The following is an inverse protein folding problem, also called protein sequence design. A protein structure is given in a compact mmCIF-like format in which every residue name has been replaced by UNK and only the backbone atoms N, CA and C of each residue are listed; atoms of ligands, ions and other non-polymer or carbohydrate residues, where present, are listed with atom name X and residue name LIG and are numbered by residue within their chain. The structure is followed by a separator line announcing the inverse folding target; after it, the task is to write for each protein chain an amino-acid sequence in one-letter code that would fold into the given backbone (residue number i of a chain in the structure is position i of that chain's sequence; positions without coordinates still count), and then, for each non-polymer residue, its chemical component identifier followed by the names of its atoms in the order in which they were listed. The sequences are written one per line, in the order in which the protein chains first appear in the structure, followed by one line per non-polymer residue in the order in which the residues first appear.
data_IF_089255775720
#
_entry.id   IF_089255775720
#
_cell.length_a   1.000
_cell.length_b   1.000
_cell.length_c   1.000
_cell.angle_alpha   90.00
_cell.angle_beta   90.00
_cell.angle_gamma   90.00
#
_symmetry.space_group_name_H-M   'P 1'
#
loop_
_entity.id
_entity.type
_entity.pdbx_description
1 polymer ?
#
# COMPACT_ATOMS: atom_id res chain seq x y z
N UNK A 1 19.65 1.29 12.28
CA UNK A 1 19.16 1.44 10.73
C UNK A 1 17.69 1.24 10.45
N UNK A 2 17.75 2.35 9.32
CA UNK A 2 16.36 2.46 9.30
C UNK A 2 15.39 1.25 8.03
N UNK A 3 14.75 0.67 8.78
CA UNK A 3 14.20 -0.37 7.72
C UNK A 3 13.82 0.20 6.41
N UNK A 4 13.74 1.13 6.16
CA UNK A 4 13.18 1.85 4.74
C UNK A 4 14.38 1.48 3.52
N UNK A 5 15.68 1.38 4.25
CA UNK A 5 16.69 1.27 3.38
C UNK A 5 17.18 0.07 2.62
N UNK A 6 16.70 -0.54 3.00
CA UNK A 6 16.75 -1.90 2.07
C UNK A 6 15.60 -1.58 0.71
N UNK A 7 16.03 -2.71 -0.12
CA UNK A 7 15.50 -2.39 -1.14
C UNK A 7 13.73 -2.77 -1.29
N UNK A 8 13.88 -4.26 -0.76
CA UNK A 8 12.33 -5.03 -0.61
C UNK A 8 11.53 -4.11 0.58
N UNK A 9 12.46 -2.88 1.35
CA UNK A 9 11.29 -2.58 2.15
C UNK A 9 11.16 -1.13 1.75
N UNK A 10 11.54 -0.67 1.03
CA UNK A 10 11.23 0.28 -0.07
C UNK A 10 9.99 0.25 -0.26
N UNK A 11 9.85 -1.37 -1.21
CA UNK A 11 8.74 -1.76 -2.18
C UNK A 11 8.02 -1.94 -1.03
N UNK A 12 7.85 -2.67 -0.14
CA UNK A 12 6.57 -3.10 0.79
C UNK A 12 6.04 -1.31 1.54
N UNK A 13 6.85 -0.61 1.60
CA UNK A 13 6.73 0.81 1.90
C UNK A 13 6.01 1.45 1.26
N UNK A 14 6.42 1.18 -0.13
CA UNK A 14 5.43 2.40 -0.84
C UNK A 14 4.19 1.64 -1.38
N UNK A 15 3.95 0.33 -1.28
CA UNK A 15 3.08 -0.68 -1.44
C UNK A 15 1.81 -0.56 0.01
N UNK A 16 2.18 0.24 1.29
CA UNK A 16 1.56 0.22 2.38
C UNK A 16 1.16 1.99 1.98
N UNK A 17 1.64 2.76 1.94
CA UNK A 17 1.36 4.19 1.74
C UNK A 17 0.94 4.22 0.57
N UNK A 18 0.68 3.46 -0.56
CA UNK A 18 -0.23 3.39 -1.58
C UNK A 18 -1.62 2.78 -1.62
N UNK A 19 -1.44 2.01 -0.98
CA UNK A 19 -2.54 1.07 -1.01
C UNK A 19 -3.96 1.31 -1.82
N UNK A 20 -4.01 2.57 -0.64
CA UNK A 20 -6.18 2.79 -1.25
C UNK A 20 -6.01 3.24 -3.00
N UNK A 21 -5.20 4.03 -3.36
CA UNK A 21 -4.66 4.35 -4.40
C UNK A 21 -4.51 3.18 -5.49
N UNK A 22 -3.78 2.63 -5.30
CA UNK A 22 -3.38 0.78 -6.00
C UNK A 22 -4.54 0.11 -5.95
N UNK A 23 -5.40 0.13 -4.73
CA UNK A 23 -6.67 -0.89 -4.83
C UNK A 23 -7.89 -0.18 -6.01
N UNK A 24 -8.13 0.90 -5.85
CA UNK A 24 -8.57 1.57 -6.77
C UNK A 24 -8.35 1.58 -8.09
N UNK A 25 -7.25 1.58 -8.62
CA UNK A 25 -6.27 1.64 -9.59
C UNK A 25 -6.41 0.05 -10.53
N UNK A 26 -6.52 -0.96 -9.73
CA UNK A 26 -6.21 -2.27 -10.12
C UNK A 26 -8.23 -2.63 -10.20
N UNK A 27 -9.06 -2.19 -9.60
CA UNK A 27 -10.28 -2.45 -10.32
C UNK A 27 -10.72 -1.68 -11.34
N UNK A 28 -9.77 -0.47 -11.69
CA UNK A 28 -10.09 0.08 -12.82
C UNK A 28 -9.97 -0.67 -13.98
N UNK A 29 -8.34 -0.93 -13.72
CA UNK A 29 -7.89 -1.87 -15.12
C UNK A 29 -8.33 -2.68 -14.80
N UNK A 30 -8.97 -3.54 -14.23
CA UNK A 30 -9.78 -4.99 -14.14
C UNK A 30 -10.69 -5.20 -14.87
N UNK A 31 -12.07 -3.80 -14.91
CA UNK A 31 -12.93 -3.24 -15.08
C UNK A 31 -12.82 -3.23 -16.89
N UNK A 32 -11.75 -2.26 -17.05
CA UNK A 32 -11.23 -1.96 -18.58
C UNK A 32 -10.96 -3.35 -19.39
N UNK A 33 -10.19 -4.56 -18.68
CA UNK A 33 -9.85 -5.92 -19.07
C UNK A 33 -11.38 -6.39 -19.64
N UNK A 34 -12.07 -6.08 -18.77
CA UNK A 34 -13.37 -7.33 -18.60
C UNK A 34 -14.23 -6.59 -19.57
N UNK A 35 -14.23 -5.30 -19.98
CA UNK A 35 -15.23 -4.38 -21.16
C UNK A 35 -14.98 -4.56 -22.46
N UNK A 36 -13.37 -5.12 -22.62
CA UNK A 36 -12.44 -5.28 -23.79
C UNK A 36 -13.53 -5.54 -24.78
N UNK A 37 -14.18 -5.22 -26.35
CA UNK A 37 -14.70 -5.68 -26.90
C UNK A 37 -13.80 -6.71 -27.50
N UNK A 38 -13.19 -7.40 -27.07
CA UNK A 38 -12.12 -8.02 -28.17
C UNK A 38 -12.89 -9.25 -27.71
N UNK A 39 -13.24 -9.55 -26.60
CA UNK A 39 -14.46 -10.82 -25.85
C UNK A 39 -15.92 -11.27 -26.26
N UNK A 40 -15.83 -11.65 -27.66
CA UNK A 40 -16.78 -12.09 -28.59
C UNK A 40 -17.28 -11.77 -30.05
N UNK A 41 -15.89 -10.99 -30.65
CA UNK A 41 -16.36 -10.50 -31.90
C UNK A 41 -15.25 -11.68 -32.84
N UNK A 42 -16.63 -11.73 -34.32
CA UNK A 42 -15.78 -12.95 -35.03
C UNK A 42 -14.37 -12.08 -35.77
N UNK A 43 -13.08 -12.94 -35.49
CA UNK A 43 -12.26 -12.43 -36.32
C UNK A 43 -12.40 -12.83 -37.42
N UNK A 44 -11.75 -11.31 -38.39
CA UNK A 44 -11.88 -12.01 -39.67
C UNK A 44 -10.47 -12.21 -40.00
N UNK A 45 -10.54 -13.48 -40.49
CA UNK A 45 -8.78 -13.66 -40.86
C UNK A 45 -7.83 -12.43 -41.49
N UNK A 46 -7.00 -12.31 -40.99
CA UNK A 46 -6.23 -11.27 -41.71
C UNK A 46 -5.13 -12.43 -42.36
N UNK A 47 -4.78 -12.08 -43.34
CA UNK A 47 -4.01 -12.52 -44.29
C UNK A 47 -2.25 -12.56 -43.76
N UNK A 48 -1.68 -11.84 -42.74
CA UNK A 48 -0.99 -11.81 -42.18
C UNK A 48 -0.95 -12.62 -41.17
N UNK A 49 0.07 -13.56 -41.24
CA UNK A 49 0.45 -14.67 -40.20
C UNK A 49 0.90 -14.21 -38.91
N UNK A 50 0.82 -13.01 -38.20
CA UNK A 50 0.65 -12.61 -36.98
C UNK A 50 -0.81 -12.64 -36.32
N UNK A 51 -1.33 -13.85 -35.91
CA UNK A 51 -2.24 -14.04 -35.07
C UNK A 51 -1.49 -13.86 -33.69
N UNK A 52 -2.31 -12.53 -33.69
CA UNK A 52 -2.56 -11.50 -32.17
C UNK A 52 -3.72 -12.25 -31.51
N UNK A 53 -3.06 -13.02 -30.71
CA UNK A 53 -4.16 -13.52 -29.62
C UNK A 53 -4.48 -13.02 -28.13
N UNK A 54 -5.91 -11.94 -28.63
CA UNK A 54 -6.45 -11.48 -27.12
C UNK A 54 -7.01 -11.78 -26.38
N UNK A 55 -7.32 -13.09 -26.55
CA UNK A 55 -7.82 -13.87 -25.35
C UNK A 55 -6.55 -14.09 -24.06
N UNK A 56 -5.03 -14.48 -25.13
CA UNK A 56 -4.16 -14.39 -24.30
C UNK A 56 -3.40 -13.02 -23.95
N UNK A 57 -3.41 -12.35 -24.11
CA UNK A 57 -2.84 -10.60 -23.71
C UNK A 57 -3.97 -10.47 -22.73
N UNK A 58 -5.17 -10.39 -22.40
CA UNK A 58 -6.62 -10.13 -21.47
C UNK A 58 -5.71 -11.25 -20.30
N UNK A 59 -5.81 -12.69 -20.64
CA UNK A 59 -5.56 -13.27 -19.90
C UNK A 59 -3.67 -13.19 -18.94
N UNK A 60 -3.01 -12.62 -19.60
CA UNK A 60 -1.81 -12.29 -19.09
C UNK A 60 -1.66 -10.93 -18.46
N UNK A 61 -2.39 -10.02 -18.43
CA UNK A 61 -2.92 -8.68 -18.33
C UNK A 61 -3.59 -8.98 -16.19
N UNK A 62 -4.96 -10.06 -16.76
CA UNK A 62 -5.60 -10.58 -15.19
C UNK A 62 -4.90 -10.98 -14.73
N UNK A 63 -3.60 -12.09 -15.00
CA UNK A 63 -2.49 -13.01 -14.50
C UNK A 63 -1.41 -11.64 -13.41
N UNK A 64 -1.41 -10.54 -14.21
CA UNK A 64 -0.48 -9.75 -13.29
C UNK A 64 -1.31 -8.66 -12.34
N UNK A 65 -2.10 -8.41 -13.01
CA UNK A 65 -3.58 -7.83 -11.68
C UNK A 65 -3.85 -8.65 -10.37
N UNK A 66 -3.46 -10.11 -10.49
CA UNK A 66 -3.57 -10.92 -9.41
C UNK A 66 -2.39 -10.96 -8.06
N UNK A 67 -1.16 -10.65 -9.14
CA UNK A 67 -0.44 -10.30 -8.16
C UNK A 67 -0.15 -8.94 -7.28
N UNK A 68 -0.93 -8.14 -7.90
CA UNK A 68 -1.26 -6.97 -7.11
C UNK A 68 -2.35 -7.57 -6.12
N UNK A 69 -3.15 -7.46 -6.71
CA UNK A 69 -4.80 -8.04 -5.48
C UNK A 69 -3.90 -8.61 -4.28
N UNK A 70 -2.92 -9.52 -4.72
CA UNK A 70 -2.42 -10.63 -3.22
C UNK A 70 -1.66 -9.62 -2.70
N UNK A 71 -0.90 -8.46 -2.73
CA UNK A 71 -0.53 -7.42 -2.28
C UNK A 71 -1.31 -6.61 -1.29
N UNK A 72 -2.15 -6.32 -2.19
CA UNK A 72 -3.69 -6.00 -1.34
C UNK A 72 -4.13 -6.22 -0.08
N UNK A 73 -4.61 -8.02 -0.28
CA UNK A 73 -4.91 -9.10 0.25
C UNK A 73 -4.01 -8.58 1.54
N UNK A 74 -3.11 -9.08 1.56
CA UNK A 74 -1.92 -9.30 2.11
C UNK A 74 -1.72 -7.93 3.25
N UNK A 75 -1.83 -7.14 2.70
CA UNK A 75 -1.81 -5.06 3.66
C UNK A 75 -2.88 -5.47 4.21
N UNK A 76 -3.95 -5.72 3.32
CA UNK A 76 -5.36 -5.56 4.68
C UNK A 76 -5.19 -6.81 5.42
N UNK A 77 -5.20 -7.64 5.71
CA UNK A 77 -4.87 -8.89 6.80
C UNK A 77 -3.66 -8.34 7.70
N UNK A 78 -2.24 -7.88 6.89
CA UNK A 78 -1.31 -7.23 8.09
C UNK A 78 -2.31 -6.03 9.13
N UNK A 79 -3.10 -5.07 8.33
CA UNK A 79 -3.92 -3.88 9.05
C UNK A 79 -4.82 -4.73 9.91
N UNK A 80 -5.18 -6.04 9.50
CA UNK A 80 -6.62 -6.60 10.68
C UNK A 80 -5.89 -6.70 11.70
N UNK A 81 -4.86 -7.35 11.65
CA UNK A 81 -3.99 -7.82 12.68
C UNK A 81 -3.04 -6.87 14.11
N UNK A 82 -2.78 -5.33 13.36
CA UNK A 82 -2.29 -4.40 13.85
C UNK A 82 -3.39 -4.01 15.34
N UNK A 83 -2.60 -3.35 16.13
CA UNK A 83 -3.26 -3.13 17.25
C UNK A 83 -3.80 -1.88 16.92
N UNK A 84 -5.23 -1.29 17.37
CA UNK A 84 -5.62 -0.26 17.07
C UNK A 84 -5.25 1.03 16.84
N UNK A 85 -3.90 1.24 18.12
CA UNK A 85 -2.85 2.59 17.86
C UNK A 85 -2.29 2.56 16.69
N UNK A 86 -1.94 1.44 16.14
CA UNK A 86 -0.96 1.57 14.81
C UNK A 86 -1.73 1.32 13.56
N UNK A 87 -2.98 1.72 13.99
CA UNK A 87 -3.96 1.17 12.04
C UNK A 87 -4.26 2.37 12.59
N UNK A 88 -4.22 3.47 13.46
CA UNK A 88 -4.83 4.89 13.58
C UNK A 88 -3.65 5.25 12.78
N UNK A 89 -2.31 5.65 13.41
CA UNK A 89 -0.83 5.71 12.58
C UNK A 89 -0.86 5.31 11.24
N UNK A 90 -1.08 4.05 11.27
CA UNK A 90 -0.94 3.61 9.51
C UNK A 90 -1.86 4.81 8.96
N UNK A 91 -2.98 5.01 9.53
CA UNK A 91 -3.99 5.76 8.50
C UNK A 91 -3.42 7.20 8.63
N UNK A 92 -2.27 7.59 9.52
CA UNK A 92 -2.01 9.28 9.62
C UNK A 92 -0.85 9.44 8.91
N UNK A 93 -0.44 8.35 8.37
CA UNK A 93 1.21 7.68 8.04
C UNK A 93 1.01 7.93 6.37
N UNK A 94 -0.35 7.64 6.15
CA UNK A 94 -1.16 7.63 4.39
C UNK A 94 -1.25 9.03 4.26
N UNK A 95 -1.90 9.69 5.29
CA UNK A 95 -2.46 11.08 4.87
C UNK A 95 -1.44 12.12 4.42
N UNK A 96 -0.31 11.80 5.80
CA UNK A 96 1.03 12.52 5.44
C UNK A 96 1.85 12.21 4.09
N UNK A 97 1.44 11.13 3.55
CA UNK A 97 2.20 10.89 2.17
C UNK A 97 3.77 11.24 2.16
N UNK A 98 4.15 11.69 0.71
CA UNK A 98 5.04 11.61 0.57
C UNK A 98 5.44 13.56 0.66
N UNK A 99 5.27 14.02 1.55
CA UNK A 99 5.69 15.06 2.15
C UNK A 99 7.33 15.46 2.24
N UNK A 100 7.46 17.07 1.39
CA UNK A 100 9.04 16.76 1.53
C UNK A 100 9.52 17.05 2.87
N UNK A 101 10.96 16.54 2.96
CA UNK A 101 11.35 16.66 4.52
C UNK A 101 11.85 17.74 4.61
N UNK A 102 11.77 18.60 6.08
CA UNK A 102 11.96 20.05 6.36
C UNK A 102 13.40 20.18 6.23
N UNK A 103 13.31 21.71 6.22
CA UNK A 103 14.66 22.20 6.23
C UNK A 103 16.18 21.61 6.54
N UNK A 104 15.94 20.66 7.65
CA UNK A 104 16.66 19.47 8.33
C UNK A 104 16.95 18.39 8.00
N UNK A 105 16.41 17.98 6.84
CA UNK A 105 16.31 16.67 5.65
C UNK A 105 15.96 15.70 6.85
N UNK A 106 14.81 16.29 7.88
CA UNK A 106 14.20 15.45 8.58
C UNK A 106 12.40 14.65 8.23
N UNK A 107 11.74 13.55 7.44
CA UNK A 107 10.30 13.19 6.99
C UNK A 107 9.85 14.34 7.71
N UNK A 108 9.28 14.85 6.85
CA UNK A 108 8.10 16.00 7.13
C UNK A 108 6.99 15.19 7.46
N UNK A 109 6.69 13.94 7.62
CA UNK A 109 5.33 13.11 7.79
C UNK A 109 5.43 12.89 9.04
N UNK A 110 6.44 12.82 10.43
CA UNK A 110 6.44 12.98 11.43
C UNK A 110 6.19 14.03 12.61
N UNK A 111 6.69 15.14 12.10
CA UNK A 111 5.92 16.44 12.26
C UNK A 111 4.24 16.67 12.64
N UNK A 112 3.74 15.79 11.35
CA UNK A 112 2.41 15.56 10.86
C UNK A 112 1.65 14.90 11.77
N UNK A 113 1.82 13.15 12.07
CA UNK A 113 1.04 12.41 12.95
C UNK A 113 1.45 12.62 14.49
N UNK A 114 2.26 13.50 14.56
CA UNK A 114 2.75 14.00 16.18
C UNK A 114 1.86 15.03 16.54
N UNK A 115 1.45 15.48 15.33
CA UNK A 115 0.37 17.08 15.78
C UNK A 115 -0.83 16.04 15.86
N UNK A 116 -1.10 15.28 14.72
CA UNK A 116 -2.64 14.60 14.93
C UNK A 116 -2.83 13.31 15.66
N UNK A 117 -1.81 12.51 15.92
CA UNK A 117 -2.41 11.40 16.17
C UNK A 117 -2.61 12.10 17.79
N UNK A 118 -2.57 12.39 18.93
CA UNK A 118 -3.04 12.68 20.24
C UNK A 118 -4.83 13.27 19.92
N UNK A 119 -4.80 14.32 18.48
CA UNK A 119 -6.30 14.99 18.66
C UNK A 119 -7.11 14.10 18.53
N UNK A 120 -6.85 12.71 17.59
CA UNK A 120 -7.35 11.57 16.92
C UNK A 120 -8.11 10.38 17.43
N UNK A 121 -6.82 10.55 18.07
CA UNK A 121 -7.13 9.46 20.07
C UNK A 121 -8.16 9.89 20.72
N UNK A 122 -7.84 11.06 21.03
CA UNK A 122 -8.55 12.12 22.25
C UNK A 122 -10.37 11.69 21.27
N UNK A 123 -10.34 11.93 20.10
CA UNK A 123 -11.81 11.94 19.42
C UNK A 123 -12.37 10.50 19.68
N UNK A 124 -12.03 9.28 19.11
CA UNK A 124 -12.06 8.30 19.10
C UNK A 124 -12.29 7.31 20.63
N UNK A 125 -11.55 8.14 21.49
CA UNK A 125 -11.29 7.30 22.91
C UNK A 125 -12.37 8.14 23.80
N UNK A 126 -12.38 9.26 23.48
CA UNK A 126 -13.12 10.53 24.84
C UNK A 126 -12.26 10.87 25.86
N UNK A 127 -11.10 10.35 25.69
CA UNK A 127 -9.75 10.79 26.67
C UNK A 127 -9.23 12.04 26.50
N UNK A 128 -8.53 12.87 27.55
CA UNK A 128 -7.52 13.98 27.10
C UNK A 128 -7.00 13.63 26.16
N UNK A 129 -6.22 14.40 25.45
CA UNK A 129 -5.19 14.63 24.04
C UNK A 129 -3.80 14.35 24.77
N UNK A 130 -3.83 15.12 26.26
CA UNK A 130 -2.68 14.84 27.34
C UNK A 130 -1.95 13.46 27.06
N UNK A 131 -3.10 12.53 27.31
CA UNK A 131 -2.77 11.30 27.35
C UNK A 131 -2.03 10.24 26.50
N UNK A 132 -2.06 10.72 25.18
CA UNK A 132 -1.64 10.50 23.88
C UNK A 132 -0.24 11.20 23.36
N UNK A 133 0.34 11.74 24.00
CA UNK A 133 1.43 12.02 23.70
C UNK A 133 2.55 11.33 24.19
N UNK A 134 3.22 11.26 23.08
CA UNK A 134 4.35 10.52 23.13
C UNK A 134 5.76 11.27 23.73
N UNK A 135 6.39 10.54 24.25
CA UNK A 135 7.56 10.85 24.98
C UNK A 135 8.40 11.21 24.21
N UNK A 136 9.04 10.50 22.85
CA UNK A 136 9.87 10.28 22.27
C UNK A 136 9.36 10.52 20.78
N UNK A 137 9.47 11.41 19.98
CA UNK A 137 9.45 11.40 18.55
C UNK A 137 9.78 10.07 17.65
N UNK A 138 10.80 9.65 17.95
CA UNK A 138 10.72 7.99 17.34
C UNK A 138 10.25 6.87 17.69
N UNK A 139 9.11 6.95 18.61
CA UNK A 139 8.50 6.17 18.74
C UNK A 139 7.35 5.89 17.43
N UNK A 140 7.29 6.90 16.63
CA UNK A 140 6.52 7.16 15.41
C UNK A 140 7.20 5.76 14.45
N UNK A 141 8.73 6.85 14.40
CA UNK A 141 9.05 6.42 13.54
C UNK A 141 9.79 4.53 13.69
N UNK A 142 9.67 4.66 15.06
CA UNK A 142 9.84 2.35 15.35
C UNK A 142 8.71 1.90 15.17
N UNK A 143 7.65 2.39 15.08
CA UNK A 143 6.33 1.74 14.76
C UNK A 143 6.10 1.43 13.14
N UNK A 144 6.29 2.54 12.34
CA UNK A 144 6.60 2.87 10.89
C UNK A 144 7.66 1.36 10.34
N UNK A 145 8.58 1.66 10.96
CA UNK A 145 9.74 0.47 10.96
C UNK A 145 9.40 -1.06 11.17
N UNK A 146 8.66 -1.25 12.34
CA UNK A 146 7.91 -2.45 12.48
C UNK A 146 6.84 -2.86 11.51
N UNK A 147 6.44 -2.14 11.18
CA UNK A 147 5.04 -2.49 10.12
C UNK A 147 5.74 -2.74 8.87
N UNK A 148 7.01 -2.10 8.23
CA UNK A 148 7.42 -2.28 7.32
C UNK A 148 7.69 -3.96 7.30
N UNK A 149 8.74 -4.29 8.19
CA UNK A 149 9.39 -5.34 8.67
C UNK A 149 8.54 -6.50 8.73
N UNK A 150 7.52 -6.19 9.60
CA UNK A 150 6.47 -7.21 9.87
C UNK A 150 5.75 -7.55 8.64
N UNK A 151 5.45 -6.77 8.02
CA UNK A 151 4.87 -6.91 5.97
C UNK A 151 6.02 -7.53 5.57
N UNK A 152 6.95 -7.07 5.21
CA UNK A 152 7.96 -7.92 4.47
C UNK A 152 8.24 -9.44 5.08
N UNK A 153 8.06 -9.63 5.92
CA UNK A 153 8.29 -10.96 6.35
C UNK A 153 7.22 -12.20 6.15
N UNK A 154 5.84 -11.04 6.15
CA UNK A 154 4.50 -12.00 5.55
C UNK A 154 4.63 -12.19 4.31
N UNK A 155 5.25 -11.22 3.53
CA UNK A 155 5.63 -11.21 1.68
C UNK A 155 5.95 -11.87 1.45
N UNK A 156 7.64 -12.28 2.03
CA UNK A 156 8.70 -13.52 1.41
C UNK A 156 7.74 -14.62 2.20
N UNK A 157 6.99 -15.21 3.52
CA UNK A 157 6.37 -16.09 3.33
C UNK A 157 5.31 -16.81 2.32
N UNK A 158 4.92 -15.84 1.92
CA UNK A 158 3.68 -15.67 0.60
C UNK A 158 4.50 -15.99 -0.25
N UNK A 159 5.83 -15.78 -0.91
CA UNK A 159 6.72 -15.73 -1.53
C UNK A 159 5.62 -15.08 -2.62
N UNK A 160 5.62 -13.63 -2.29
CA UNK A 160 5.26 -12.42 -3.10
C UNK A 160 6.59 -11.57 -3.36
N UNK A 161 7.69 -11.64 -2.74
CA UNK A 161 9.08 -11.55 -3.54
C UNK A 161 9.76 -12.58 -4.57
N UNK A 162 9.42 -12.82 -5.52
CA UNK A 162 9.79 -13.73 -6.86
C UNK A 162 11.38 -13.41 -7.04
#
# INVERSE_FOLDING_TARGET
MNAEFRAENKWVAAWLLEKNERKADIAARREEILRSPSVGMPKIPSRSGKVSDPTGVAAAKLAELQVEERWIALIEEVEKRLPDKQRIFLELRREAGNLQCDIRGRPAWVPYVQYKYPLVMAERTGKKVAEFYMSHPNTYTAWWNRIIEYTARVAAKRGLFG
#
